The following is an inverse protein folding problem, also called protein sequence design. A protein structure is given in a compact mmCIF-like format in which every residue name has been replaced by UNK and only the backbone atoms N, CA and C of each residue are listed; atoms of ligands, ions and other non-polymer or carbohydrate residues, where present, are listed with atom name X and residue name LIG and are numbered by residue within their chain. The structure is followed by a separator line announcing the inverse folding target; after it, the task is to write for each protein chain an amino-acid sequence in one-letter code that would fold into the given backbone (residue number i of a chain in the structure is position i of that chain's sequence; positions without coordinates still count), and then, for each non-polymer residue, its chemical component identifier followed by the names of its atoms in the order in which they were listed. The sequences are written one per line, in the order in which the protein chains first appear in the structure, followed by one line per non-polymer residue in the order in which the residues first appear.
data_IF_026445699420
#
_entry.id   IF_026445699420
#
_cell.length_a   1.000
_cell.length_b   1.000
_cell.length_c   1.000
_cell.angle_alpha   90.00
_cell.angle_beta   90.00
_cell.angle_gamma   90.00
#
_symmetry.space_group_name_H-M   'P 1'
#
loop_
_entity.id
_entity.type
_entity.pdbx_description
1 polymer ?
#
# COMPACT_ATOMS: atom_id res chain seq x y z
N UNK A 1 36.74 -6.21 -0.53
CA UNK A 1 35.63 -6.40 0.25
C UNK A 1 34.72 -5.17 0.03
N UNK A 2 36.16 -3.54 -0.13
CA UNK A 2 35.33 -2.16 0.08
C UNK A 2 34.28 -1.91 -0.96
N UNK A 3 34.54 -2.72 -2.05
CA UNK A 3 33.21 -2.26 -2.90
C UNK A 3 31.85 -2.85 -3.62
N UNK A 4 31.47 -3.56 -2.23
CA UNK A 4 30.78 -4.92 -2.51
C UNK A 4 30.02 -5.18 -1.11
N UNK A 5 28.73 -4.87 -1.37
CA UNK A 5 27.38 -5.43 -0.68
C UNK A 5 26.94 -6.54 -1.06
N UNK A 6 26.71 -7.53 0.08
CA UNK A 6 25.89 -8.67 0.36
C UNK A 6 25.08 -8.67 0.59
N UNK A 7 24.23 -8.95 -0.34
CA UNK A 7 22.71 -8.88 0.29
C UNK A 7 22.32 -10.52 -0.33
N UNK A 8 22.17 -11.21 0.90
CA UNK A 8 21.65 -12.76 0.89
C UNK A 8 22.85 -13.38 -0.20
N UNK A 9 22.41 -13.99 -1.12
CA UNK A 9 23.23 -14.62 -2.29
C UNK A 9 23.32 -13.90 -3.11
N UNK A 10 23.48 -12.45 -3.11
CA UNK A 10 24.00 -12.15 -4.56
C UNK A 10 24.90 -10.76 -3.80
N UNK A 11 26.02 -10.49 -4.61
CA UNK A 11 26.45 -9.70 -4.37
C UNK A 11 26.77 -8.63 -5.58
N UNK A 12 26.36 -7.21 -4.70
CA UNK A 12 26.30 -5.78 -5.39
C UNK A 12 27.50 -5.37 -5.48
N UNK A 13 28.08 -4.73 -6.41
CA UNK A 13 29.40 -3.90 -6.99
C UNK A 13 28.71 -2.65 -6.31
N UNK A 14 29.77 -2.32 -5.88
CA UNK A 14 29.62 -0.54 -4.86
C UNK A 14 29.15 0.40 -5.99
N UNK A 15 28.76 1.50 -6.05
CA UNK A 15 28.24 2.58 -6.99
C UNK A 15 26.28 1.86 -7.01
N UNK A 16 25.71 1.34 -6.47
CA UNK A 16 24.60 1.44 -6.22
C UNK A 16 23.64 2.64 -6.68
N UNK A 17 23.64 3.35 -7.58
CA UNK A 17 22.96 4.13 -7.76
C UNK A 17 21.50 3.24 -8.00
N UNK A 18 20.75 4.02 -6.52
CA UNK A 18 19.23 3.48 -7.06
C UNK A 18 18.18 4.33 -7.60
N UNK A 19 17.83 3.06 -8.91
CA UNK A 19 17.14 3.75 -9.75
C UNK A 19 16.37 4.75 -9.40
N UNK A 20 16.24 5.82 -9.97
CA UNK A 20 15.15 7.11 -9.09
C UNK A 20 14.05 6.68 -9.23
N UNK A 21 12.92 7.09 -8.54
CA UNK A 21 11.50 6.32 -8.85
C UNK A 21 10.84 6.86 -9.59
N UNK A 22 10.29 6.13 -10.66
CA UNK A 22 9.51 6.37 -11.71
C UNK A 22 8.02 6.91 -11.50
N UNK A 23 8.31 8.34 -11.87
CA UNK A 23 6.97 9.38 -11.36
C UNK A 23 5.79 8.41 -12.16
N UNK A 24 5.83 7.70 -13.21
CA UNK A 24 4.56 7.31 -13.82
C UNK A 24 3.69 6.09 -12.74
N UNK A 25 4.88 5.79 -11.72
CA UNK A 25 3.92 4.97 -10.43
C UNK A 25 3.84 6.12 -9.80
N UNK A 26 3.21 6.78 -9.55
CA UNK A 26 2.13 7.81 -9.01
C UNK A 26 0.71 7.61 -9.75
N UNK A 27 0.13 7.28 -9.23
CA UNK A 27 -0.99 7.20 -10.02
C UNK A 27 -2.23 8.90 -9.18
N UNK A 28 -3.46 9.19 -9.53
CA UNK A 28 -3.72 10.24 -9.28
C UNK A 28 -5.05 9.83 -9.02
N UNK A 29 -5.63 10.75 -7.50
CA UNK A 29 -6.76 10.28 -7.31
C UNK A 29 -7.11 11.95 -6.41
N UNK A 30 -8.48 12.53 -7.16
CA UNK A 30 -8.93 13.58 -7.32
C UNK A 30 -9.54 13.47 -5.82
N UNK A 31 -8.71 14.22 -4.70
CA UNK A 31 -8.89 14.07 -3.00
C UNK A 31 -9.78 14.64 -2.89
N UNK A 32 -10.36 16.60 -3.66
CA UNK A 32 -10.82 17.43 -3.40
C UNK A 32 -12.23 16.92 -3.66
N UNK A 33 -12.44 16.29 -4.75
CA UNK A 33 -13.68 15.90 -5.40
C UNK A 33 -14.41 14.92 -4.38
N UNK A 34 -13.66 14.48 -3.49
CA UNK A 34 -14.44 13.33 -2.47
C UNK A 34 -14.30 14.20 -0.91
N UNK A 35 -13.78 15.70 -0.78
CA UNK A 35 -14.11 16.10 0.28
C UNK A 35 -12.87 15.78 1.50
N UNK A 36 -11.82 15.20 1.06
CA UNK A 36 -11.17 14.99 1.99
C UNK A 36 -10.06 16.14 2.61
N UNK A 37 -9.85 15.77 3.95
CA UNK A 37 -8.67 16.22 4.84
C UNK A 37 -7.55 15.38 4.38
N UNK A 38 -6.62 16.10 3.95
CA UNK A 38 -5.47 15.12 3.17
C UNK A 38 -4.38 15.24 4.83
N UNK A 39 -4.83 15.92 5.83
CA UNK A 39 -3.75 16.15 7.10
C UNK A 39 -4.59 15.46 8.40
N UNK A 40 -5.96 14.40 7.86
CA UNK A 40 -6.05 13.19 8.92
C UNK A 40 -6.35 12.11 7.64
N UNK A 41 -5.52 11.29 8.73
CA UNK A 41 -5.31 10.02 8.04
C UNK A 41 -6.59 8.70 8.72
N UNK A 42 -6.79 9.06 9.67
CA UNK A 42 -8.46 8.10 9.93
C UNK A 42 -9.45 9.54 11.25
N UNK A 43 -10.56 8.84 11.09
CA UNK A 43 -11.91 9.89 11.88
C UNK A 43 -12.05 10.40 10.61
N UNK A 44 -12.89 11.87 11.36
CA UNK A 44 -13.44 12.87 11.31
C UNK A 44 -13.52 14.20 11.82
N UNK A 45 -13.38 15.22 10.90
CA UNK A 45 -13.40 16.74 11.47
C UNK A 45 -14.85 17.19 11.65
N UNK A 46 -14.70 18.40 12.50
CA UNK A 46 -15.81 19.12 12.91
C UNK A 46 -16.63 19.79 11.46
N UNK A 47 -15.97 19.80 10.83
CA UNK A 47 -16.19 20.71 8.99
C UNK A 47 -16.53 19.82 8.44
N UNK A 48 -16.87 18.59 8.53
CA UNK A 48 -17.52 18.01 7.83
C UNK A 48 -16.41 16.98 6.56
N UNK A 49 -15.51 17.43 6.36
CA UNK A 49 -14.17 16.74 5.89
C UNK A 49 -14.27 15.33 6.42
N UNK A 50 -13.65 14.55 5.56
CA UNK A 50 -13.81 13.46 5.89
C UNK A 50 -12.05 12.80 5.44
N UNK A 51 -11.47 12.05 6.30
CA UNK A 51 -9.96 11.36 6.49
C UNK A 51 -9.66 10.68 5.26
N UNK A 52 -8.58 10.18 4.60
CA UNK A 52 -7.61 10.00 3.65
C UNK A 52 -8.38 8.24 3.28
N UNK A 53 -8.30 7.19 4.83
CA UNK A 53 -8.87 6.33 4.74
C UNK A 53 -10.50 6.27 4.69
N UNK A 54 -11.33 6.91 5.12
CA UNK A 54 -12.53 6.81 4.76
C UNK A 54 -12.88 7.55 2.80
N UNK A 55 -12.02 8.76 2.46
CA UNK A 55 -12.03 9.07 0.72
C UNK A 55 -11.96 7.36 0.11
N UNK A 56 -10.92 6.75 0.54
CA UNK A 56 -10.23 5.72 0.13
C UNK A 56 -11.49 4.45 0.11
N UNK A 57 -11.73 4.49 1.71
CA UNK A 57 -13.04 3.30 0.92
C UNK A 57 -14.07 3.55 0.31
N UNK A 58 -14.47 5.23 0.01
CA UNK A 58 -15.36 4.88 -0.76
C UNK A 58 -14.76 4.97 -1.96
N UNK A 59 -13.68 5.26 -2.46
CA UNK A 59 -13.01 5.13 -3.90
C UNK A 59 -13.33 3.70 -4.05
N UNK A 60 -12.47 2.66 -3.10
CA UNK A 60 -12.30 0.80 -3.37
C UNK A 60 -13.82 0.66 -3.77
N UNK A 61 -14.83 1.04 -2.90
CA UNK A 61 -16.35 0.73 -2.30
C UNK A 61 -17.04 0.98 -4.45
N UNK A 62 -16.57 2.29 -4.66
CA UNK A 62 -17.49 2.48 -5.91
C UNK A 62 -16.49 1.66 -6.69
N UNK A 63 -15.43 0.91 -6.81
CA UNK A 63 -14.54 -0.19 -7.92
C UNK A 63 -15.44 -1.17 -8.07
N UNK A 64 -16.38 -1.59 -9.09
CA UNK A 64 -16.79 -2.90 -9.32
C UNK A 64 -15.99 -4.09 -8.99
N UNK A 65 -14.70 -3.60 -9.60
CA UNK A 65 -14.07 -5.32 -9.87
C UNK A 65 -13.44 -6.17 -8.78
N UNK A 66 -13.38 -4.96 -7.54
CA UNK A 66 -13.15 -5.93 -6.44
C UNK A 66 -14.03 -6.91 -6.01
N UNK A 67 -13.87 -8.30 -5.93
CA UNK A 67 -14.95 -9.08 -4.92
C UNK A 67 -14.85 -9.10 -3.67
N UNK A 68 -13.61 -8.61 -2.89
CA UNK A 68 -13.61 -8.58 -1.50
C UNK A 68 -12.89 -7.13 -1.39
N UNK A 69 -13.04 -6.38 -0.18
CA UNK A 69 -12.53 -5.17 0.47
C UNK A 69 -12.27 -5.21 1.78
N UNK A 70 -11.04 -5.73 2.61
CA UNK A 70 -10.96 -5.69 4.04
C UNK A 70 -10.47 -4.40 4.59
N UNK A 71 -10.92 -3.95 5.43
CA UNK A 71 -10.18 -2.46 6.29
C UNK A 71 -9.67 -3.27 7.53
N UNK A 72 -8.50 -3.23 7.70
CA UNK A 72 -7.39 -3.89 8.70
C UNK A 72 -6.52 -2.58 9.51
N UNK A 73 -7.21 -1.45 9.64
CA UNK A 73 -6.57 -0.51 10.17
C UNK A 73 -6.03 -1.19 11.95
N UNK A 74 -4.97 -0.33 12.27
CA UNK A 74 -4.57 -1.00 13.46
C UNK A 74 -3.26 -1.49 14.18
N UNK A 75 -3.06 -1.79 15.29
CA UNK A 75 -1.43 -2.43 15.34
C UNK A 75 -1.76 -4.08 14.94
N UNK A 76 -0.46 -4.35 14.33
CA UNK A 76 -0.39 -6.05 13.68
C UNK A 76 -1.44 -5.81 12.07
N UNK A 77 -1.38 -4.27 11.76
CA UNK A 77 -2.71 -4.86 10.88
C UNK A 77 -1.87 -5.47 9.29
N UNK A 78 -2.39 -5.87 8.43
CA UNK A 78 -1.34 -6.32 6.45
C UNK A 78 -1.57 -5.03 6.32
N UNK A 79 -2.38 -4.13 6.17
CA UNK A 79 -2.38 -2.67 5.48
C UNK A 79 -3.67 -1.96 5.64
N UNK A 80 -4.28 -0.49 5.50
CA UNK A 80 -5.28 -0.16 5.89
C UNK A 80 -6.50 -0.61 5.16
N UNK A 81 -6.08 -0.82 3.63
CA UNK A 81 -6.54 -1.61 2.90
C UNK A 81 -6.12 -2.75 2.21
N UNK A 82 -6.98 -3.91 2.18
CA UNK A 82 -6.56 -5.40 1.43
C UNK A 82 -7.73 -5.52 0.42
N UNK A 83 -7.36 -5.57 -1.28
CA UNK A 83 -8.81 -6.24 -2.20
C UNK A 83 -8.35 -7.04 -2.43
N UNK A 84 -9.26 -7.67 -3.21
CA UNK A 84 -9.32 -8.72 -4.09
C UNK A 84 -9.84 -8.77 -5.45
N UNK A 85 -9.10 -9.37 -6.87
CA UNK A 85 -9.63 -9.48 -7.57
C UNK A 85 -9.68 -10.50 -8.13
N UNK A 86 -10.26 -11.47 -8.58
CA UNK A 86 -10.37 -12.87 -8.97
C UNK A 86 -10.05 -12.96 -10.65
N UNK A 87 -9.35 -13.51 -11.57
CA UNK A 87 -9.28 -13.71 -12.67
C UNK A 87 -8.93 -15.20 -13.37
N UNK A 88 -8.75 -15.39 -14.17
CA UNK A 88 -8.77 -17.14 -14.81
C UNK A 88 -7.51 -17.78 -13.55
N UNK A 89 -6.24 -17.45 -14.11
CA UNK A 89 -5.20 -17.64 -13.74
C UNK A 89 -4.40 -17.15 -12.55
N UNK A 90 -4.78 -16.05 -12.09
CA UNK A 90 -4.40 -15.17 -10.62
C UNK A 90 -5.21 -14.44 -10.19
N UNK A 91 -5.12 -14.37 -9.05
CA UNK A 91 -5.46 -13.17 -8.16
C UNK A 91 -4.60 -11.77 -7.68
N UNK A 92 -5.61 -11.03 -7.91
CA UNK A 92 -5.16 -9.63 -7.96
C UNK A 92 -5.13 -9.67 -6.16
N UNK A 93 -4.15 -8.88 -5.73
CA UNK A 93 -4.04 -8.51 -4.35
C UNK A 93 -3.21 -6.88 -4.16
N UNK A 94 -4.28 -6.21 -3.64
CA UNK A 94 -3.39 -4.62 -3.77
C UNK A 94 -3.76 -4.27 -2.39
N UNK A 95 -2.46 -3.87 -1.88
CA UNK A 95 -2.79 -3.60 -0.58
C UNK A 95 -2.50 -1.42 -0.38
N UNK A 96 -2.95 -1.13 0.60
CA UNK A 96 -3.24 0.01 0.79
C UNK A 96 -2.65 0.81 2.42
N UNK A 97 -1.36 1.54 2.47
CA UNK A 97 -1.30 2.12 3.25
C UNK A 97 -1.65 3.34 3.20
N UNK A 98 -2.19 4.02 4.33
CA UNK A 98 -2.43 5.35 3.73
C UNK A 98 -1.43 6.32 5.21
N UNK A 99 -1.38 7.58 4.91
CA UNK A 99 -0.44 8.04 5.79
C UNK A 99 -0.94 9.57 5.37
N UNK A 100 -1.57 10.43 6.40
CA UNK A 100 -1.87 12.13 6.27
C UNK A 100 -0.19 12.64 6.18
N UNK A 101 -0.75 13.79 5.98
CA UNK A 101 0.75 14.67 5.78
C UNK A 101 0.75 15.75 7.04
N UNK A 102 1.86 16.12 7.53
CA UNK A 102 2.06 16.42 8.46
C UNK A 102 2.27 18.05 8.09
N UNK A 103 2.59 18.09 6.96
CA UNK A 103 3.31 19.34 6.56
C UNK A 103 2.17 20.23 5.67
N UNK A 104 2.61 21.92 4.99
CA UNK A 104 1.88 21.93 4.44
C UNK A 104 2.01 22.66 2.70
N UNK A 105 3.09 21.72 2.90
CA UNK A 105 3.73 21.80 1.43
C UNK A 105 3.78 19.84 0.36
N UNK A 106 3.49 19.94 -0.42
CA UNK A 106 3.45 19.05 -1.31
C UNK A 106 4.70 18.65 -1.32
N UNK A 107 4.96 17.20 -1.02
CA UNK A 107 6.48 16.44 -1.78
C UNK A 107 7.61 16.79 -0.44
N UNK A 108 7.13 17.31 1.15
CA UNK A 108 7.97 18.02 1.72
C UNK A 108 7.85 17.12 3.37
N UNK A 109 7.59 16.38 3.43
CA UNK A 109 7.52 15.53 4.66
C UNK A 109 8.22 14.53 4.66
N UNK A 110 9.71 14.36 4.45
CA UNK A 110 10.30 12.94 4.59
C UNK A 110 9.90 12.10 6.19
N UNK A 111 9.65 12.70 6.74
CA UNK A 111 9.53 11.58 8.00
C UNK A 111 7.81 10.68 7.57
N UNK A 112 6.95 11.20 7.15
CA UNK A 112 5.97 10.49 6.32
C UNK A 112 5.91 9.49 5.93
N UNK A 113 6.56 10.19 4.80
CA UNK A 113 7.32 8.68 3.41
C UNK A 113 7.99 7.77 3.71
N UNK A 114 8.54 7.75 4.91
CA UNK A 114 9.67 6.78 5.20
C UNK A 114 8.91 6.03 6.61
N UNK A 115 7.99 6.40 7.18
CA UNK A 115 7.00 5.39 7.79
C UNK A 115 5.89 4.53 7.17
N UNK A 116 5.68 5.40 6.09
CA UNK A 116 4.72 4.63 5.16
C UNK A 116 5.15 3.62 4.51
N UNK A 117 6.23 3.91 3.53
CA UNK A 117 7.36 3.25 2.94
C UNK A 117 7.79 1.95 3.77
N UNK A 118 8.10 2.39 4.78
CA UNK A 118 8.18 1.11 5.99
C UNK A 118 6.71 0.13 6.73
N UNK A 119 6.26 0.39 6.20
CA UNK A 119 4.77 -0.25 6.47
C UNK A 119 5.09 -0.98 5.17
N UNK A 120 4.89 -0.46 4.14
CA UNK A 120 4.62 -1.25 2.74
C UNK A 120 5.84 -2.17 2.76
N UNK A 121 6.92 -1.76 2.75
CA UNK A 121 7.72 -3.04 3.29
C UNK A 121 7.63 -4.39 3.88
N UNK A 122 7.25 -3.77 4.88
CA UNK A 122 6.81 -4.96 6.12
C UNK A 122 5.52 -5.82 5.68
N UNK A 123 4.57 -4.98 5.04
CA UNK A 123 3.42 -6.26 4.76
C UNK A 123 3.54 -7.15 3.69
N UNK A 124 4.94 -7.08 2.95
CA UNK A 124 5.46 -7.91 1.77
C UNK A 124 5.31 -9.30 2.68
N UNK A 125 5.67 -9.67 3.94
CA UNK A 125 5.82 -11.07 4.28
C UNK A 125 4.69 -11.80 4.34
N UNK A 126 3.30 -11.17 4.50
CA UNK A 126 2.07 -11.60 4.49
C UNK A 126 1.53 -11.86 3.26
N UNK A 127 2.21 -11.30 1.76
CA UNK A 127 1.95 -12.36 0.82
C UNK A 127 3.19 -13.11 0.06
N UNK A 128 3.81 -13.20 1.20
CA UNK A 128 4.87 -14.86 0.52
C UNK A 128 4.41 -15.88 0.12
N UNK A 129 3.03 -16.38 1.03
CA UNK A 129 2.24 -17.49 0.47
C UNK A 129 1.07 -17.11 0.72
N UNK A 130 -0.22 -17.69 -0.16
CA UNK A 130 -1.71 -17.24 0.10
C UNK A 130 -1.75 -17.85 1.18
N UNK A 131 -1.27 -19.36 2.25
CA UNK A 131 -1.73 -19.51 3.22
C UNK A 131 -1.38 -18.81 4.39
N UNK A 132 -0.14 -18.13 4.48
CA UNK A 132 0.14 -17.41 5.52
C UNK A 132 -0.54 -15.65 5.26
N UNK A 133 -1.22 -15.47 4.54
CA UNK A 133 -2.37 -13.91 4.03
C UNK A 133 -3.49 -14.85 4.83
N UNK A 134 -3.72 -15.59 4.28
CA UNK A 134 -5.15 -16.07 4.84
C UNK A 134 -5.39 -16.36 6.36
N UNK A 135 -4.32 -16.92 7.06
CA UNK A 135 -3.68 -16.73 8.47
C UNK A 135 -3.88 -15.53 9.04
N UNK A 136 -2.85 -14.82 8.32
CA UNK A 136 -3.47 -13.29 8.99
C UNK A 136 -4.51 -12.56 9.01
N UNK A 137 -5.26 -12.73 7.91
CA UNK A 137 -6.84 -12.61 7.91
C UNK A 137 -7.45 -12.89 8.49
N UNK A 138 -7.42 -14.18 8.82
CA UNK A 138 -8.40 -15.01 9.97
C UNK A 138 -7.85 -14.63 11.21
N UNK A 139 -6.25 -14.21 11.58
CA UNK A 139 -6.21 -14.02 12.84
C UNK A 139 -6.90 -12.62 13.65
N UNK A 140 -6.79 -11.79 12.47
CA UNK A 140 -7.40 -9.97 12.48
C UNK A 140 -8.41 -9.81 12.57
N UNK A 141 -9.22 -11.20 12.35
CA UNK A 141 -10.61 -11.02 11.93
C UNK A 141 -11.52 -11.11 13.57
N UNK A 142 -10.87 -12.52 14.18
CA UNK A 142 -10.57 -12.28 16.02
C UNK A 142 -9.95 -11.33 16.78
N UNK A 143 -9.41 -10.21 16.70
CA UNK A 143 -9.34 -9.36 17.25
C UNK A 143 -9.20 -8.04 17.64
N UNK A 144 -11.00 -7.62 16.71
CA UNK A 144 -11.65 -6.86 16.81
C UNK A 144 -12.96 -7.22 16.60
N UNK A 145 -14.08 -6.72 17.26
CA UNK A 145 -15.26 -6.95 17.30
C UNK A 145 -16.20 -6.47 16.10
N UNK A 146 -15.42 -5.70 15.09
CA UNK A 146 -16.25 -5.47 14.14
C UNK A 146 -15.54 -6.13 13.00
N UNK A 147 -16.84 -6.49 11.82
CA UNK A 147 -16.10 -6.89 11.03
C UNK A 147 -15.56 -6.38 10.05
N UNK A 148 -14.59 -6.98 9.41
CA UNK A 148 -13.70 -6.18 8.83
C UNK A 148 -13.61 -6.00 7.07
N UNK A 149 -14.35 -6.85 6.64
CA UNK A 149 -15.43 -7.21 5.64
C UNK A 149 -15.82 -5.97 5.18
N UNK A 150 -15.24 -5.00 3.83
CA UNK A 150 -16.17 -4.03 3.47
C UNK A 150 -16.93 -4.75 3.03
N UNK A 151 -16.34 -5.26 1.93
CA UNK A 151 -16.94 -5.92 0.47
C UNK A 151 -16.42 -7.75 0.81
N UNK A 152 -17.42 -8.62 0.33
CA UNK A 152 -17.12 -10.15 0.76
C UNK A 152 -17.57 -10.12 1.85
N UNK A 153 -16.81 -11.97 1.88
CA UNK A 153 -17.24 -12.36 3.60
C UNK A 153 -15.44 -13.27 3.79
N UNK A 154 -15.00 -13.72 4.52
CA UNK A 154 -14.16 -14.62 4.65
C UNK A 154 -14.67 -15.77 4.35
N UNK A 155 -15.39 -16.58 4.27
CA UNK A 155 -15.76 -17.92 3.43
C UNK A 155 -15.42 -17.76 2.38
N UNK A 156 -16.53 -16.98 1.34
CA UNK A 156 -15.61 -16.73 -0.19
C UNK A 156 -14.41 -16.56 -0.54
N UNK A 157 -13.66 -15.63 0.19
CA UNK A 157 -12.27 -15.16 0.06
C UNK A 157 -11.44 -16.60 0.54
N UNK A 158 -12.03 -17.27 1.48
CA UNK A 158 -10.73 -18.44 1.77
C UNK A 158 -10.88 -19.60 0.60
N UNK A 159 -12.30 -19.48 -0.44
CA UNK A 159 -12.80 -20.29 -1.41
C UNK A 159 -11.14 -20.03 -2.73
N UNK A 160 -11.75 -18.68 -2.59
CA UNK A 160 -11.02 -18.15 -4.11
C UNK A 160 -9.37 -18.26 -3.48
N UNK A 161 -8.94 -17.97 -2.17
CA UNK A 161 -7.60 -18.52 -2.61
C UNK A 161 -6.85 -19.66 -2.01
N UNK A 162 -8.01 -20.67 -1.91
CA UNK A 162 -7.45 -22.17 -2.25
C UNK A 162 -7.44 -22.80 -3.61
N UNK A 163 -8.13 -21.77 -4.47
CA UNK A 163 -7.94 -22.32 -5.90
C UNK A 163 -5.93 -21.86 -6.11
N UNK A 164 -5.87 -23.27 -6.99
CA UNK A 164 -4.67 -23.24 -7.86
C UNK A 164 -4.12 -21.67 -8.79
N UNK A 165 -4.66 -20.39 -8.08
CA UNK A 165 -4.35 -19.41 -8.96
C UNK A 165 -3.10 -18.72 -8.47
N UNK A 166 -2.03 -18.43 -9.38
CA UNK A 166 -0.87 -17.56 -8.65
C UNK A 166 -1.60 -15.72 -8.20
N UNK A 167 -0.85 -15.37 -7.16
CA UNK A 167 -0.95 -13.87 -6.12
C UNK A 167 0.24 -13.31 -7.37
N UNK A 168 -0.80 -12.25 -7.30
CA UNK A 168 0.01 -10.79 -8.27
C UNK A 168 -0.47 -9.66 -7.38
N UNK A 169 0.71 -9.20 -6.21
CA UNK A 169 0.36 -8.24 -5.47
C UNK A 169 1.12 -6.65 -5.96
N UNK A 170 0.15 -5.61 -5.84
CA UNK A 170 0.83 -4.72 -5.33
C UNK A 170 0.62 -3.67 -4.20
N UNK A 171 1.52 -2.89 -3.72
CA UNK A 171 1.27 -2.40 -2.90
C UNK A 171 1.35 -0.83 -3.29
N UNK A 172 0.54 -0.24 -2.68
CA UNK A 172 0.30 1.24 -2.67
C UNK A 172 0.16 2.16 -1.25
N UNK A 173 1.04 3.27 -1.63
CA UNK A 173 1.30 4.39 -0.37
C UNK A 173 0.24 5.36 -0.64
N UNK A 174 -0.40 5.68 0.10
CA UNK A 174 -1.66 6.11 -0.36
C UNK A 174 -1.63 8.09 1.01
N UNK A 175 -1.16 8.23 -0.08
CA UNK A 175 -0.33 10.05 0.54
C UNK A 175 -0.56 11.06 -0.46
N UNK A 176 -1.92 11.90 -0.64
CA UNK A 176 -2.36 12.61 -1.27
C UNK A 176 -1.69 13.87 -0.85
N UNK A 177 -0.64 13.83 -0.07
CA UNK A 177 0.34 14.63 -0.04
C UNK A 177 1.59 14.76 -1.12
N UNK A 178 1.80 13.72 -2.01
CA UNK A 178 2.76 13.11 -2.88
C UNK A 178 1.72 13.86 -4.02
N UNK A 179 2.41 15.22 -4.82
CA UNK A 179 1.82 15.73 -5.73
C UNK A 179 2.52 15.17 -7.22
N UNK A 180 2.21 14.33 -8.42
CA UNK A 180 2.85 14.10 -9.69
C UNK A 180 3.36 15.11 -10.34
N UNK A 181 2.91 15.92 -10.71
CA UNK A 181 3.33 17.58 -10.54
C UNK A 181 4.14 18.32 -10.43
N UNK A 182 4.96 17.77 -9.06
CA UNK A 182 6.03 18.44 -8.56
C UNK A 182 6.97 17.71 -8.42
N UNK A 183 8.26 18.59 -8.29
CA UNK A 183 9.50 17.69 -8.33
C UNK A 183 9.63 16.97 -6.85
N UNK A 184 10.10 15.46 -7.13
CA UNK A 184 10.37 15.23 -5.77
C UNK A 184 11.89 15.20 -5.05
N UNK A 185 12.03 15.97 -3.80
CA UNK A 185 13.51 15.82 -3.05
C UNK A 185 13.85 14.51 -3.73
N UNK A 186 15.43 14.73 -3.36
CA UNK A 186 16.19 13.56 -3.43
C UNK A 186 16.26 12.87 -1.70
N UNK A 187 15.36 13.10 -0.98
CA UNK A 187 15.30 12.42 -0.09
C UNK A 187 14.57 11.33 -0.25
N UNK A 188 13.35 12.54 -0.68
CA UNK A 188 11.95 11.37 -1.45
C UNK A 188 11.91 10.16 -2.79
N UNK A 189 13.16 10.78 -3.36
CA UNK A 189 13.61 9.65 -4.36
C UNK A 189 14.24 8.70 -3.50
N UNK A 190 15.07 8.89 -2.88
CA UNK A 190 15.74 7.58 -2.28
C UNK A 190 14.77 6.58 -1.35
N UNK A 191 14.22 7.39 -0.52
CA UNK A 191 12.94 6.52 0.19
C UNK A 191 12.55 5.73 -0.66
N UNK A 192 11.87 5.88 -1.52
CA UNK A 192 10.85 5.74 -2.49
C UNK A 192 11.48 4.82 -3.21
N UNK A 193 13.08 4.89 -4.00
CA UNK A 193 13.62 4.06 -4.44
C UNK A 193 14.49 2.59 -3.85
N UNK A 194 14.49 2.96 -2.71
CA UNK A 194 15.16 1.79 -1.92
C UNK A 194 13.37 0.89 -1.30
N UNK A 195 12.68 1.82 -1.32
CA UNK A 195 11.54 0.41 -0.76
C UNK A 195 10.65 -0.01 -1.92
N UNK A 196 10.70 0.69 -3.28
CA UNK A 196 10.66 -0.34 -4.25
C UNK A 196 11.34 -1.41 -4.65
N UNK A 197 13.04 -0.75 -4.72
CA UNK A 197 13.70 -2.09 -4.85
C UNK A 197 13.92 -3.30 -3.92
N UNK A 198 13.62 -3.17 -2.96
CA UNK A 198 13.14 -4.10 -1.91
C UNK A 198 11.96 -4.64 -2.30
N UNK A 199 10.66 -4.03 -1.90
CA UNK A 199 9.61 -4.82 -2.17
C UNK A 199 9.53 -5.80 -4.03
N UNK A 200 10.35 -4.82 -4.73
CA UNK A 200 10.64 -5.79 -6.07
C UNK A 200 11.39 -7.29 -5.88
N UNK A 201 12.70 -7.17 -4.77
CA UNK A 201 13.18 -8.29 -4.59
C UNK A 201 12.73 -9.60 -3.84
N UNK A 202 11.55 -8.94 -3.16
CA UNK A 202 11.13 -10.19 -2.70
C UNK A 202 10.52 -11.34 -3.47
N UNK A 203 10.25 -10.67 -4.98
CA UNK A 203 9.84 -11.82 -5.80
C UNK A 203 8.32 -12.01 -6.10
N UNK A 204 7.60 -11.48 -4.17
CA UNK A 204 6.06 -11.64 -4.43
C UNK A 204 5.11 -10.26 -5.19
N UNK A 205 5.73 -9.13 -4.78
CA UNK A 205 5.06 -7.76 -5.13
C UNK A 205 5.62 -7.38 -6.23
N UNK A 206 4.58 -7.34 -7.52
CA UNK A 206 5.03 -6.83 -8.71
C UNK A 206 5.12 -5.15 -8.67
N UNK A 207 4.39 -4.46 -8.16
CA UNK A 207 4.89 -2.46 -8.50
C UNK A 207 4.60 -2.06 -6.40
N UNK A 208 5.45 -1.23 -6.44
CA UNK A 208 5.19 -0.17 -5.38
C UNK A 208 4.68 0.87 -6.23
N UNK A 209 3.23 1.49 -5.79
CA UNK A 209 2.88 2.36 -6.29
C UNK A 209 2.44 3.58 -5.36
N UNK A 210 2.10 4.91 -5.91
CA UNK A 210 1.73 6.14 -5.06
C UNK A 210 0.14 6.63 -5.43
N UNK A 211 -0.52 6.12 -4.42
CA UNK A 211 -1.93 7.14 -5.09
C UNK A 211 -2.22 8.47 -3.95
N UNK A 212 -1.65 9.43 -4.85
CA UNK A 212 -1.24 10.66 -4.55
C UNK A 212 -2.08 12.13 -5.12
N UNK A 213 -2.17 12.63 -5.40
CA UNK A 213 -2.42 14.04 -6.20
C UNK A 213 -1.87 14.14 -7.59
N UNK A 214 -2.29 15.14 -8.21
CA UNK A 214 -1.99 15.86 -9.52
C UNK A 214 -0.50 16.76 -8.93
#
# INVERSE_FOLDING_TARGET
IRDRVYCGAEVLKGNLELEKYDMKNICILKWEDINVDISLECGSTDNGQISIQEGLRKYLENESKFSHIIFDHGTGEIADFVTFEEFDKFINVEMYHCKAMKGKKYNSSVGDIYEVAQQAIKSTIWVSSKAMLLEKINNRRWSIKDDKFVKGDYKTLKNILHKSKLLRVKVYIVQPAISKSSQLSDSFQTILSAATSFVKRTGKVQELLILGSE
#
